data_IF_745200287845
#
_entry.id   IF_745200287845
#
_cell.length_a   1.000
_cell.length_b   1.000
_cell.length_c   1.000
_cell.angle_alpha   90.00
_cell.angle_beta   90.00
_cell.angle_gamma   90.00
#
_symmetry.space_group_name_H-M   'P 1'
#
loop_
_entity.id
_entity.type
_entity.pdbx_description
1 polymer ?
#
# COMPACT_ATOMS: atom_id res chain seq x y z
N UNK A 1 -10.74 -36.46 -8.46
CA UNK A 1 -12.09 -35.65 -7.72
C UNK A 1 -10.95 -35.10 -6.29
N UNK A 2 -10.58 -35.49 -5.68
CA UNK A 2 -10.04 -34.73 -4.83
C UNK A 2 -8.80 -33.11 -5.22
N UNK A 3 -8.05 -33.65 -6.06
CA UNK A 3 -7.55 -32.93 -6.41
C UNK A 3 -7.68 -31.85 -7.62
N UNK A 4 -8.74 -31.73 -8.28
CA UNK A 4 -9.89 -31.34 -8.93
C UNK A 4 -10.27 -30.59 -8.45
N UNK A 5 -11.20 -30.64 -7.50
CA UNK A 5 -11.85 -30.02 -6.48
C UNK A 5 -11.09 -28.94 -6.11
N UNK A 6 -9.68 -29.37 -5.57
CA UNK A 6 -8.96 -28.22 -4.90
C UNK A 6 -8.19 -27.48 -5.86
N UNK A 7 -7.85 -27.85 -6.79
CA UNK A 7 -7.32 -26.86 -8.06
C UNK A 7 -8.75 -26.00 -8.55
N UNK A 8 -10.06 -26.51 -8.80
CA UNK A 8 -11.24 -25.48 -9.02
C UNK A 8 -11.30 -24.89 -7.97
N UNK A 9 -11.32 -25.31 -6.23
CA UNK A 9 -11.42 -24.42 -5.62
C UNK A 9 -9.99 -22.95 -4.72
N UNK A 10 -8.79 -23.66 -5.55
CA UNK A 10 -8.00 -22.68 -5.59
C UNK A 10 -7.73 -21.90 -6.37
N UNK A 11 -8.44 -21.92 -7.93
CA UNK A 11 -8.82 -20.75 -8.94
C UNK A 11 -10.35 -19.81 -8.50
N UNK A 12 -10.76 -20.21 -7.84
CA UNK A 12 -11.86 -19.35 -7.27
C UNK A 12 -11.45 -18.61 -6.02
N UNK A 13 -10.46 -19.41 -5.37
CA UNK A 13 -10.39 -18.45 -4.38
C UNK A 13 -8.65 -17.08 -4.73
N UNK A 14 -8.15 -17.64 -5.85
CA UNK A 14 -7.43 -16.47 -6.87
C UNK A 14 -8.37 -15.34 -6.88
N UNK A 15 -9.42 -15.67 -7.43
CA UNK A 15 -10.39 -14.54 -7.91
C UNK A 15 -10.72 -13.76 -6.91
N UNK A 16 -11.14 -14.25 -5.67
CA UNK A 16 -11.50 -13.52 -4.78
C UNK A 16 -10.49 -12.68 -3.95
N UNK A 17 -9.17 -12.90 -4.05
CA UNK A 17 -7.46 -12.44 -3.62
C UNK A 17 -8.17 -10.77 -3.92
N UNK A 18 -8.30 -9.84 -2.77
CA UNK A 18 -7.49 -8.23 -3.05
C UNK A 18 -6.45 -7.93 -3.85
N UNK A 19 -7.09 -7.19 -4.93
CA UNK A 19 -5.68 -6.67 -5.78
C UNK A 19 -5.75 -5.40 -6.26
N UNK A 20 -4.96 -4.61 -5.81
CA UNK A 20 -5.20 -3.41 -6.76
C UNK A 20 -5.79 -3.37 -8.16
N UNK A 21 -6.51 -2.34 -8.52
CA UNK A 21 -7.17 -2.17 -9.74
C UNK A 21 -6.13 -2.26 -10.77
N UNK A 22 -5.28 -1.11 -10.74
CA UNK A 22 -4.55 -0.77 -11.60
C UNK A 22 -2.83 -1.41 -11.96
N UNK A 23 -1.92 -2.05 -13.02
CA UNK A 23 -0.97 -2.65 -12.75
C UNK A 23 -0.07 -2.31 -12.75
N UNK A 24 0.13 -0.73 -12.97
CA UNK A 24 1.36 0.30 -12.62
C UNK A 24 0.82 1.38 -11.93
N UNK A 25 1.35 2.19 -10.85
CA UNK A 25 1.56 2.63 -9.76
C UNK A 25 2.54 3.37 -9.37
N UNK A 26 1.97 4.96 -9.11
CA UNK A 26 3.83 5.63 -8.93
C UNK A 26 3.67 6.35 -7.53
N UNK A 27 2.77 5.83 -7.14
CA UNK A 27 2.42 6.39 -5.54
C UNK A 27 1.70 5.70 -5.08
N UNK A 28 1.88 4.41 -3.83
CA UNK A 28 1.31 4.01 -3.26
C UNK A 28 0.87 4.32 -1.91
N UNK A 29 -0.57 4.55 -1.42
CA UNK A 29 -0.64 5.51 -0.19
C UNK A 29 -1.75 4.07 0.65
N UNK A 30 -0.80 3.89 2.25
CA UNK A 30 -1.20 3.15 2.60
C UNK A 30 -1.87 3.29 3.51
N UNK A 31 -3.27 3.54 4.28
CA UNK A 31 -3.13 3.91 5.04
C UNK A 31 -2.76 3.25 6.81
N UNK A 32 -2.59 2.12 6.99
CA UNK A 32 -2.48 1.11 7.61
C UNK A 32 -1.87 0.10 7.68
N UNK A 33 -0.70 -0.93 8.42
CA UNK A 33 -0.03 -1.83 8.22
C UNK A 33 -0.54 -2.84 9.50
N UNK A 34 -0.24 -4.00 9.33
CA UNK A 34 -0.30 -4.77 10.53
C UNK A 34 0.34 -6.01 10.12
N UNK A 35 0.22 -7.49 11.06
CA UNK A 35 0.27 -8.58 10.83
C UNK A 35 -0.91 -8.98 11.19
N UNK A 36 -2.31 -8.88 11.38
CA UNK A 36 -3.76 -9.29 11.08
C UNK A 36 -3.84 -8.69 9.73
N UNK A 37 -3.50 -7.84 8.94
CA UNK A 37 -3.36 -7.36 7.29
C UNK A 37 -3.05 -8.45 6.49
N UNK A 38 -1.48 -8.70 6.98
CA UNK A 38 -0.98 -9.71 6.31
C UNK A 38 0.15 -10.09 6.89
N UNK A 39 1.04 -11.44 7.07
CA UNK A 39 1.72 -11.81 7.62
C UNK A 39 3.04 -10.97 7.42
N UNK A 40 3.30 -10.57 6.33
CA UNK A 40 4.73 -9.61 6.31
C UNK A 40 4.35 -7.79 6.26
N UNK A 41 2.89 -7.83 7.49
CA UNK A 41 2.60 -6.53 7.51
C UNK A 41 1.58 -5.51 5.77
N UNK A 42 2.00 -5.96 4.70
CA UNK A 42 1.30 -5.72 4.16
C UNK A 42 1.69 -6.94 2.83
N UNK A 43 0.21 -7.41 2.41
CA UNK A 43 0.53 -8.39 0.78
C UNK A 43 1.23 -8.18 -0.09
N UNK A 44 2.76 -8.52 -0.36
CA UNK A 44 4.04 -8.21 -1.04
C UNK A 44 3.23 -8.73 -2.57
N UNK A 45 2.16 -9.31 -2.95
CA UNK A 45 1.28 -9.57 -4.14
C UNK A 45 0.65 -8.57 -4.92
N UNK A 46 -0.13 -8.18 -3.82
CA UNK A 46 -1.09 -7.10 -4.03
C UNK A 46 -0.30 -5.66 -4.39
N UNK A 47 0.95 -4.99 -3.11
CA UNK A 47 1.90 -4.16 -3.31
C UNK A 47 3.32 -4.64 -4.67
N UNK A 48 3.15 -5.53 -5.06
CA UNK A 48 4.32 -5.92 -6.08
C UNK A 48 5.46 -5.89 -5.59
N UNK A 49 5.69 -6.30 -4.39
CA UNK A 49 7.29 -6.90 -3.95
C UNK A 49 7.91 -8.14 -3.37
N UNK A 50 6.56 -8.84 -4.00
CA UNK A 50 6.96 -10.42 -3.83
C UNK A 50 8.81 -10.91 -3.90
N UNK A 51 9.32 -10.34 -5.01
CA UNK A 51 10.41 -10.90 -5.15
C UNK A 51 11.69 -9.86 -4.82
N UNK A 52 11.50 -8.30 -4.38
CA UNK A 52 12.10 -7.48 -4.36
C UNK A 52 11.37 -6.13 -3.48
N UNK A 53 12.03 -5.97 -2.35
CA UNK A 53 11.56 -5.25 -1.14
C UNK A 53 11.03 -3.65 -1.90
N UNK A 54 11.80 -2.98 -2.72
CA UNK A 54 11.72 -1.95 -3.05
C UNK A 54 11.23 -1.79 -4.72
N UNK A 55 11.10 -3.14 -5.71
CA UNK A 55 10.98 -2.78 -6.76
C UNK A 55 9.93 -3.88 -7.10
N UNK A 56 9.22 -3.80 -8.49
CA UNK A 56 8.45 -4.87 -8.76
C UNK A 56 9.53 -5.18 -9.55
N UNK A 57 9.41 -6.61 -10.16
CA UNK A 57 9.68 -7.58 -11.41
C UNK A 57 8.95 -7.35 -12.21
N UNK A 58 9.35 -8.37 -13.18
CA UNK A 58 8.16 -8.49 -14.45
C UNK A 58 7.61 -9.98 -13.94
N UNK A 59 8.16 -10.54 -12.93
CA UNK A 59 7.05 -11.39 -12.29
C UNK A 59 5.71 -11.12 -11.32
N UNK A 60 6.00 -9.68 -11.29
CA UNK A 60 4.89 -9.13 -9.76
C UNK A 60 3.16 -8.65 -11.27
N UNK A 61 2.32 -8.87 -10.76
CA UNK A 61 1.09 -8.48 -11.08
C UNK A 61 1.19 -7.49 -11.62
N UNK A 62 1.30 -6.76 -10.38
CA UNK A 62 1.36 -4.88 -10.20
C UNK A 62 2.70 -4.36 -10.03
N UNK A 63 2.95 -3.21 -10.81
CA UNK A 63 4.55 -2.25 -10.40
C UNK A 63 3.95 -1.50 -9.68
N UNK A 64 4.28 -1.34 -8.78
CA UNK A 64 4.30 -0.21 -7.51
C UNK A 64 5.90 0.44 -7.19
N UNK A 65 5.55 2.10 -7.71
CA UNK A 65 7.00 2.42 -8.07
C UNK A 65 7.26 2.88 -6.76
N UNK A 66 6.37 3.61 -5.54
CA UNK A 66 6.91 4.01 -4.40
C UNK A 66 5.72 3.76 -3.78
N UNK A 67 6.21 3.49 -2.03
CA UNK A 67 4.65 3.05 -0.86
C UNK A 67 5.31 4.25 0.15
N UNK A 68 4.57 4.89 0.33
CA UNK A 68 3.84 5.60 1.91
C UNK A 68 3.07 5.06 2.35
N UNK A 69 3.71 4.20 3.91
CA UNK A 69 2.91 3.76 4.83
C UNK A 69 2.70 5.39 5.84
N UNK A 70 1.13 4.92 6.14
CA UNK A 70 0.76 6.04 7.09
C UNK A 70 0.24 5.87 8.09
N UNK A 71 0.36 4.71 8.90
CA UNK A 71 0.21 4.29 10.25
C UNK A 71 0.44 2.55 10.34
N UNK A 72 -0.07 2.23 11.82
CA UNK A 72 -0.55 0.85 12.45
C UNK A 72 -1.38 0.09 12.65
N UNK A 73 -2.21 -0.37 12.64
CA UNK A 73 -3.22 -1.06 12.80
C UNK A 73 -3.25 -1.02 14.71
N UNK A 74 -4.29 -1.05 15.36
CA UNK A 74 -3.67 -1.33 16.86
C UNK A 74 -3.50 -2.54 17.26
N UNK A 75 -3.98 -3.50 16.68
CA UNK A 75 -3.52 -5.00 16.56
C UNK A 75 -1.90 -5.29 16.41
N UNK A 76 -0.63 -4.53 15.89
CA UNK A 76 0.43 -4.65 16.15
C UNK A 76 0.75 -4.61 17.47
N UNK A 77 0.35 -3.31 18.36
CA UNK A 77 1.04 -3.23 19.64
C UNK A 77 2.33 -2.36 19.50
N UNK A 78 2.53 -1.69 18.39
CA UNK A 78 3.65 -1.14 17.61
C UNK A 78 4.81 -2.14 16.92
N UNK A 79 4.27 -3.03 16.94
CA UNK A 79 5.09 -4.05 16.04
C UNK A 79 5.05 -3.41 14.44
N UNK A 80 5.96 -2.40 13.62
CA UNK A 80 5.88 -2.39 12.25
C UNK A 80 6.81 -3.34 11.20
N UNK A 81 6.56 -4.33 11.44
CA UNK A 81 7.16 -5.19 11.14
C UNK A 81 6.71 -5.25 9.56
N UNK A 82 7.19 -4.99 8.56
CA UNK A 82 6.32 -4.93 6.70
C UNK A 82 6.70 -3.32 6.62
N UNK A 83 7.14 -2.07 7.63
CA UNK A 83 7.37 -1.01 7.12
C UNK A 83 8.47 -0.59 6.20
N UNK A 84 9.75 -1.34 6.76
CA UNK A 84 10.76 -1.69 5.27
C UNK A 84 10.12 -1.92 4.05
N UNK A 85 9.27 -1.94 3.70
CA UNK A 85 9.04 -2.48 2.71
C UNK A 85 8.49 -0.98 1.66
N UNK A 86 8.56 0.09 2.44
CA UNK A 86 8.31 1.22 2.03
C UNK A 86 8.90 2.35 1.73
N UNK A 87 9.10 3.07 0.50
CA UNK A 87 10.12 4.50 0.65
C UNK A 87 9.98 5.44 1.56
N UNK A 88 8.37 5.90 2.31
CA UNK A 88 8.39 6.73 2.91
C UNK A 88 7.34 6.66 3.70
N UNK A 89 7.36 6.96 5.05
CA UNK A 89 6.18 7.23 5.76
C UNK A 89 6.38 7.99 6.77
N UNK A 90 5.72 8.61 7.99
CA UNK A 90 5.72 9.75 8.77
C UNK A 90 5.96 9.50 10.38
N UNK A 91 6.37 10.94 10.61
CA UNK A 91 6.54 10.78 11.78
C UNK A 91 5.35 10.33 12.89
N UNK A 92 4.57 10.55 13.08
CA UNK A 92 3.32 9.58 13.77
C UNK A 92 3.47 8.57 13.84
N UNK A 93 3.68 7.97 12.32
CA UNK A 93 3.54 6.45 12.23
C UNK A 93 5.04 5.67 12.88
N UNK A 94 5.94 6.30 12.83
CA UNK A 94 7.62 6.14 13.43
C UNK A 94 7.25 6.15 15.08
N UNK A 95 6.82 7.24 15.53
CA UNK A 95 6.40 7.58 17.10
C UNK A 95 5.67 6.31 17.56
N UNK A 96 4.43 5.27 16.98
CA UNK A 96 3.83 4.48 17.12
C UNK A 96 4.71 3.37 17.35
N UNK A 97 6.00 3.25 16.60
CA UNK A 97 6.78 1.71 16.67
C UNK A 97 7.51 1.45 17.76
N UNK A 98 7.26 0.20 18.45
CA UNK A 98 8.25 -0.48 19.43
C UNK A 98 9.27 -1.11 18.27
N UNK A 99 10.14 -0.47 18.48
CA UNK A 99 11.94 -0.80 17.56
C UNK A 99 11.81 -2.14 18.01
N UNK A 100 12.11 -2.42 19.31
CA UNK A 100 12.80 -3.65 20.16
C UNK A 100 11.59 -4.94 19.89
N UNK A 101 10.35 -4.54 19.84
CA UNK A 101 9.48 -5.76 18.74
C UNK A 101 9.48 -6.05 17.49
N UNK A 102 9.57 -4.74 16.94
CA UNK A 102 9.71 -4.78 15.73
C UNK A 102 11.47 -6.22 14.82
N UNK A 103 12.21 -5.43 15.45
CA UNK A 103 13.75 -5.99 15.76
C UNK A 103 13.61 -7.80 15.66
N UNK A 104 13.27 -7.61 16.88
CA UNK A 104 12.81 -9.21 17.25
C UNK A 104 11.97 -10.21 16.34
N UNK A 105 10.93 -9.71 15.83
CA UNK A 105 10.33 -10.14 14.56
C UNK A 105 10.76 -10.45 13.53
N UNK A 106 11.37 -9.27 13.07
CA UNK A 106 12.20 -9.25 11.53
C UNK A 106 13.39 -10.03 11.93
N UNK A 107 14.23 -10.11 12.78
CA UNK A 107 15.21 -11.23 13.17
C UNK A 107 14.47 -12.77 13.03
N UNK A 108 13.90 -13.12 14.08
CA UNK A 108 13.19 -13.82 13.95
C UNK A 108 12.53 -14.48 12.82
N UNK A 109 11.94 -13.85 11.97
CA UNK A 109 11.26 -13.89 10.77
C UNK A 109 12.30 -14.19 9.40
N UNK A 110 13.51 -13.84 9.62
CA UNK A 110 14.87 -13.53 8.18
C UNK A 110 14.60 -12.52 7.58
N UNK A 111 13.41 -11.26 7.86
CA UNK A 111 13.75 -10.13 6.78
C UNK A 111 14.00 -9.50 7.67
N UNK A 112 15.40 -9.14 7.78
CA UNK A 112 16.02 -7.68 8.76
C UNK A 112 15.42 -6.46 8.05
N UNK A 113 15.25 -6.61 6.67
CA UNK A 113 14.98 -5.44 5.90
C UNK A 113 13.32 -5.03 6.45
N UNK A 114 12.52 -5.57 6.64
CA UNK A 114 11.31 -5.66 6.64
C UNK A 114 11.21 -4.32 7.87
N UNK A 115 12.18 -4.36 8.52
CA UNK A 115 11.93 -3.07 10.14
C UNK A 115 12.95 -2.19 9.94
N UNK A 116 13.44 -1.89 8.63
CA UNK A 116 14.39 -0.65 8.26
C UNK A 116 12.66 0.72 8.63
N UNK A 117 13.68 1.70 9.00
CA UNK A 117 12.86 2.84 9.15
C UNK A 117 12.53 3.77 8.11
N UNK A 118 11.30 3.77 6.59
CA UNK A 118 11.67 4.60 6.16
C UNK A 118 12.08 6.16 6.08
N UNK A 119 12.17 6.94 5.18
CA UNK A 119 12.42 8.34 5.03
C UNK A 119 11.17 8.89 5.52
N UNK A 120 11.14 9.97 6.53
CA UNK A 120 10.16 9.70 7.40
C UNK A 120 10.08 11.59 7.14
N UNK A 121 8.71 12.32 6.81
CA UNK A 121 8.34 13.72 7.19
C UNK A 121 7.03 14.09 8.43
N UNK A 122 7.38 15.34 8.63
CA UNK A 122 6.36 15.61 9.97
C UNK A 122 4.67 15.61 9.52
N UNK A 123 4.49 15.80 8.37
CA UNK A 123 2.61 15.70 7.62
C UNK A 123 3.47 14.78 6.48
N UNK A 124 1.68 14.30 6.14
CA UNK A 124 1.30 13.80 5.37
C UNK A 124 1.45 14.40 3.67
N UNK A 125 1.29 15.80 4.05
CA UNK A 125 1.39 16.40 3.07
C UNK A 125 3.03 17.33 2.26
N UNK A 126 3.99 16.57 3.71
CA UNK A 126 5.47 16.80 3.37
C UNK A 126 5.94 15.71 2.95
N UNK A 127 5.49 14.58 3.10
CA UNK A 127 5.96 13.18 2.37
C UNK A 127 5.23 12.88 0.74
N UNK A 128 4.04 13.80 0.46
CA UNK A 128 3.73 14.22 -1.07
C UNK A 128 4.75 15.08 -1.56
N UNK A 129 4.45 16.38 -0.80
CA UNK A 129 5.57 17.20 -1.58
C UNK A 129 6.81 16.91 -1.67
N UNK A 130 7.83 16.01 -0.62
CA UNK A 130 9.05 15.70 -1.03
C UNK A 130 9.55 14.56 -1.72
N UNK A 131 8.15 13.75 -2.01
CA UNK A 131 8.41 12.13 -1.75
C UNK A 131 7.74 12.10 -3.99
N UNK A 132 6.65 12.81 -4.17
CA UNK A 132 6.57 12.83 -5.90
C UNK A 132 7.17 13.60 -6.99
N UNK A 133 8.71 14.22 -6.57
CA UNK A 133 9.72 14.13 -7.51
C UNK A 133 10.38 12.94 -7.95
N UNK A 134 10.06 12.01 -6.62
CA UNK A 134 11.00 10.75 -7.28
C UNK A 134 10.55 9.91 -8.42
N UNK A 135 9.38 10.54 -8.73
CA UNK A 135 8.21 9.90 -9.25
C UNK A 135 9.19 9.91 -11.03
N UNK A 136 9.84 10.75 -11.38
CA UNK A 136 10.64 11.53 -12.24
C UNK A 136 10.08 12.63 -13.08
N UNK A 137 9.64 12.18 -14.48
CA UNK A 137 9.36 13.38 -15.35
C UNK A 137 7.94 13.17 -15.27
N UNK A 138 7.20 12.59 -14.96
CA UNK A 138 5.75 12.38 -14.81
C UNK A 138 5.33 13.99 -13.74
N UNK A 139 4.33 14.40 -14.49
CA UNK A 139 3.64 15.78 -13.97
C UNK A 139 2.79 15.80 -12.76
N UNK A 140 3.07 16.43 -11.60
CA UNK A 140 1.78 15.90 -10.52
C UNK A 140 0.47 15.54 -10.87
N UNK A 141 -0.21 16.11 -12.00
CA UNK A 141 -1.30 16.00 -12.21
C UNK A 141 -1.58 15.08 -13.06
N UNK A 142 -0.72 13.97 -14.43
CA UNK A 142 -0.48 12.79 -14.77
C UNK A 142 0.16 11.99 -13.44
N UNK A 143 0.71 11.76 -12.91
CA UNK A 143 1.24 10.98 -11.69
C UNK A 143 -0.21 9.98 -10.87
N UNK A 144 0.15 8.76 -11.83
CA UNK A 144 -0.50 7.70 -10.84
C UNK A 144 -0.32 7.21 -9.39
N UNK A 145 -1.48 7.91 -8.79
CA UNK A 145 -1.38 7.71 -7.37
C UNK A 145 -2.73 7.03 -6.74
N UNK A 146 -2.23 5.96 -6.00
CA UNK A 146 -3.85 5.24 -5.48
C UNK A 146 -3.33 5.13 -3.72
N UNK A 147 -4.66 5.37 -2.81
CA UNK A 147 -4.82 5.40 -1.72
C UNK A 147 -5.45 4.06 -1.39
N UNK A 148 -5.14 3.39 -0.16
CA UNK A 148 -5.81 1.72 0.21
C UNK A 148 -5.76 2.59 1.68
N UNK A 149 -7.19 1.88 2.54
CA UNK A 149 -7.04 1.35 3.64
C UNK A 149 -5.90 0.44 3.94
N UNK A 150 -6.01 -0.59 3.50
CA UNK A 150 -4.86 -1.90 3.43
C UNK A 150 -4.95 -2.66 2.88
N UNK A 151 -3.57 -3.73 2.63
CA UNK A 151 -4.01 -4.68 1.46
C UNK A 151 -5.14 -5.74 1.47
N UNK A 152 -5.95 -5.43 2.97
CA UNK A 152 -6.63 -6.86 2.76
C UNK A 152 -7.90 -6.16 2.38
N UNK A 153 -8.62 -4.79 2.82
CA UNK A 153 -9.31 -4.14 2.45
C UNK A 153 -9.25 -3.51 0.90
N UNK A 154 -9.62 -3.79 -0.19
CA UNK A 154 -9.64 -3.23 -1.02
C UNK A 154 -10.57 -2.62 -2.20
N UNK A 155 -12.11 -3.07 -1.31
CA UNK A 155 -13.48 -2.83 -1.83
C UNK A 155 -13.77 -1.43 -2.64
N UNK A 156 -12.72 -0.25 -1.30
CA UNK A 156 -12.55 0.75 -1.53
C UNK A 156 -11.65 1.21 -2.17
N UNK A 157 -10.80 2.29 -3.08
CA UNK A 157 -9.70 2.62 -3.36
C UNK A 157 -9.72 4.24 -3.76
N UNK A 158 -8.97 5.19 -2.95
CA UNK A 158 -8.83 6.11 -4.20
C UNK A 158 -7.70 6.18 -5.11
N UNK A 159 -8.17 6.79 -6.43
CA UNK A 159 -7.37 6.62 -7.27
C UNK A 159 -7.47 8.25 -8.12
N UNK A 160 -5.90 8.15 -7.98
CA UNK A 160 -5.83 10.11 -8.83
C UNK A 160 -6.89 9.73 -10.92
N UNK A 161 -7.06 11.15 -10.91
CA UNK A 161 -8.11 11.09 -12.28
C UNK A 161 -7.37 10.90 -13.41
N UNK A 162 -6.69 10.65 -13.18
CA UNK A 162 -5.11 9.83 -14.84
C UNK A 162 -5.65 8.38 -15.12
N UNK A 163 -6.35 7.92 -13.94
CA UNK A 163 -6.80 6.51 -14.30
C UNK A 163 -8.59 6.47 -14.84
N UNK A 164 -8.74 7.74 -15.00
CA UNK A 164 -10.27 7.64 -15.31
C UNK A 164 -10.76 6.99 -17.01
N UNK A 165 -9.95 7.13 -17.86
CA UNK A 165 -10.06 6.27 -19.17
C UNK A 165 -10.52 4.65 -19.11
N UNK A 166 -9.27 4.72 -17.85
CA UNK A 166 -9.29 2.91 -17.44
C UNK A 166 -10.09 2.47 -16.92
N UNK A 167 -10.81 3.29 -15.78
CA UNK A 167 -11.78 2.74 -15.12
C UNK A 167 -13.11 2.81 -16.05
N UNK A 168 -13.61 3.37 -16.98
CA UNK A 168 -14.81 3.82 -18.31
C UNK A 168 -14.59 2.36 -18.83
N UNK A 169 -13.33 1.47 -19.18
CA UNK A 169 -13.36 0.68 -19.77
C UNK A 169 -13.39 -0.91 -19.72
N UNK A 170 -13.66 -0.27 -17.77
CA UNK A 170 -13.92 -1.43 -17.12
C UNK A 170 -15.26 -1.66 -16.62
N UNK A 171 -15.87 -2.84 -16.71
CA UNK A 171 -16.83 -3.25 -15.74
C UNK A 171 -16.80 -3.79 -14.63
N UNK A 172 -16.25 -4.31 -14.22
CA UNK A 172 -15.29 -4.65 -12.74
C UNK A 172 -15.52 -3.58 -11.80
N UNK A 173 -14.90 -2.23 -12.49
CA UNK A 173 -14.99 -0.84 -11.61
C UNK A 173 -16.40 -0.08 -11.28
N UNK A 174 -16.44 0.67 -10.14
CA UNK A 174 -17.29 1.55 -10.36
C UNK A 174 -16.87 3.17 -9.37
N UNK A 175 -16.96 4.18 -10.16
CA UNK A 175 -16.88 5.18 -9.38
C UNK A 175 -17.91 5.45 -8.74
N UNK A 176 -17.49 5.51 -7.30
CA UNK A 176 -18.64 5.79 -6.03
C UNK A 176 -18.38 7.28 -5.62
N UNK A 177 -17.36 8.02 -5.92
CA UNK A 177 -17.45 9.44 -5.29
C UNK A 177 -16.51 9.89 -7.01
N UNK A 178 -16.61 11.28 -7.20
CA UNK A 178 -15.89 11.64 -8.47
C UNK A 178 -14.68 12.47 -8.00
N UNK A 179 -13.63 12.15 -8.89
CA UNK A 179 -12.12 12.76 -8.43
C UNK A 179 -12.04 14.73 -7.93
N UNK A 180 -11.92 14.06 -6.68
CA UNK A 180 -12.10 15.85 -6.33
C UNK A 180 -10.45 16.21 -5.44
N UNK A 181 -10.13 17.48 -5.74
CA UNK A 181 -8.61 17.93 -4.81
C UNK A 181 -8.40 16.89 -4.02
N UNK A 182 -7.42 17.04 -3.49
CA UNK A 182 -6.76 16.00 -2.47
C UNK A 182 -6.71 16.65 -0.91
N UNK A 183 -7.07 16.67 -0.28
CA UNK A 183 -7.63 17.09 0.61
C UNK A 183 -7.18 16.74 2.28
N UNK A 184 -6.66 17.63 3.31
CA UNK A 184 -5.80 17.43 4.22
C UNK A 184 -6.25 17.78 5.69
N UNK A 185 -6.22 17.70 6.45
CA UNK A 185 -6.67 18.07 8.35
C UNK A 185 -5.58 19.36 8.13
N UNK A 186 -6.05 20.09 9.40
CA UNK A 186 -5.00 21.28 9.99
C UNK A 186 -3.97 20.89 10.29
N UNK A 187 -3.40 19.44 10.53
CA UNK A 187 -1.76 19.30 10.92
C UNK A 187 -1.46 18.48 9.56
N UNK A 188 -2.06 18.73 8.17
CA UNK A 188 -1.27 17.89 7.44
C UNK A 188 -1.60 16.84 6.58
N UNK A 189 -2.27 16.08 7.10
CA UNK A 189 -2.35 14.62 6.87
C UNK A 189 -3.81 14.68 6.00
N UNK A 190 -3.73 13.65 5.37
CA UNK A 190 -4.27 13.44 4.55
C UNK A 190 -5.92 11.93 5.06
N UNK A 191 -6.93 12.32 4.91
CA UNK A 191 -8.15 11.74 5.39
C UNK A 191 -7.76 9.93 4.87
N UNK A 192 -8.19 9.44 5.40
CA UNK A 192 -8.59 7.68 5.54
C UNK A 192 -8.79 7.18 4.21
N UNK A 193 -9.44 6.72 3.51
CA UNK A 193 -10.41 5.85 2.63
C UNK A 193 -10.74 4.96 3.99
N UNK A 194 -12.16 5.57 4.05
CA UNK A 194 -12.76 4.81 4.92
C UNK A 194 -12.97 3.10 4.22
N UNK A 195 -12.89 2.02 4.70
CA UNK A 195 -13.23 0.99 5.04
C UNK A 195 -14.80 0.74 5.76
N UNK A 196 -16.35 0.55 4.67
CA UNK A 196 -17.28 0.40 5.17
C UNK A 196 -17.40 -0.82 5.38
#
# INVERSE_FOLDING_TARGET
KFFERETSLLKTSIEWLPRLPFKAVDLLIVDEIGKNISGSGMDTNVIGRKFNDHRATEKDSVAVKLIFVRGLTPETHGNACGIGLAEFTNRRTVEQIDKRITAINCITGGHAPAGMIPIHFESDRDVMTNGLPLIGLTAPDEAKIVQIPNTLHLEYVMASETYLPQIRERDDLEIVEEADEIRFDELGNLYPVVAH
#
